data_IF_878624810465
#
_entry.id   IF_878624810465
#
_cell.length_a   1.000
_cell.length_b   1.000
_cell.length_c   1.000
_cell.angle_alpha   90.00
_cell.angle_beta   90.00
_cell.angle_gamma   90.00
#
_symmetry.space_group_name_H-M   'P 1'
#
loop_
_entity.id
_entity.type
_entity.pdbx_description
1 polymer ?
#
# COMPACT_ATOMS: atom_id res chain seq x y z
N UNK A 1 23.67 9.86 22.49
CA UNK A 1 22.87 9.07 22.97
C UNK A 1 22.95 7.69 22.17
N UNK A 2 23.61 6.36 22.96
CA UNK A 2 24.18 5.27 22.84
C UNK A 2 23.08 4.26 22.46
N UNK A 3 23.24 3.69 21.72
CA UNK A 3 22.01 2.36 21.02
C UNK A 3 23.00 1.25 20.95
N UNK A 4 24.07 0.18 22.04
CA UNK A 4 25.12 -0.69 21.32
C UNK A 4 23.92 -1.73 21.21
N UNK A 5 24.43 -2.88 20.57
CA UNK A 5 24.07 -3.87 20.71
C UNK A 5 23.76 -4.78 19.13
N UNK A 6 24.66 -5.64 18.26
CA UNK A 6 24.27 -6.04 17.39
C UNK A 6 24.55 -5.15 16.11
N UNK A 7 25.16 -5.52 14.83
CA UNK A 7 24.74 -5.16 13.64
C UNK A 7 23.83 -5.44 13.03
N UNK A 8 22.62 -4.80 12.82
CA UNK A 8 21.59 -4.84 12.23
C UNK A 8 22.12 -3.81 10.83
N UNK A 9 22.31 -4.41 10.09
CA UNK A 9 22.59 -2.75 8.73
C UNK A 9 20.86 -3.27 8.70
N UNK A 10 20.90 -1.40 8.86
CA UNK A 10 19.28 -0.92 7.81
C UNK A 10 19.57 -1.77 6.54
N UNK A 11 18.14 -2.38 6.75
CA UNK A 11 18.59 -2.64 5.03
C UNK A 11 17.79 -2.00 4.20
N UNK A 12 18.47 -1.36 3.47
CA UNK A 12 18.64 0.09 2.30
C UNK A 12 17.17 -0.37 2.29
N UNK A 13 16.47 0.85 2.30
CA UNK A 13 15.00 0.99 2.25
C UNK A 13 14.47 1.56 1.32
N UNK A 14 15.01 0.71 -0.12
CA UNK A 14 14.16 1.10 -1.21
C UNK A 14 12.75 2.11 -1.41
N UNK A 15 13.17 3.62 -1.47
CA UNK A 15 11.98 4.68 -1.97
C UNK A 15 10.70 4.14 -2.42
N UNK A 16 11.38 3.61 -3.90
CA UNK A 16 10.26 2.87 -4.99
C UNK A 16 9.66 2.13 -4.56
N UNK A 17 9.91 1.21 -3.88
CA UNK A 17 8.86 -0.26 -3.73
C UNK A 17 7.42 0.25 -2.99
N UNK A 18 7.50 1.08 -2.07
CA UNK A 18 6.26 1.33 -1.45
C UNK A 18 5.64 2.42 -2.53
N UNK A 19 5.89 3.14 -3.35
CA UNK A 19 5.74 3.97 -3.92
C UNK A 19 5.08 3.79 -5.19
N UNK A 20 5.92 2.39 -5.99
CA UNK A 20 5.83 1.69 -6.63
C UNK A 20 4.18 0.47 -6.38
N UNK A 21 4.15 0.27 -5.66
CA UNK A 21 3.36 -0.68 -5.00
C UNK A 21 2.12 0.02 -4.68
N UNK A 22 1.96 1.29 -4.51
CA UNK A 22 0.86 2.05 -3.70
C UNK A 22 0.01 1.95 -5.04
N UNK A 23 0.88 2.58 -6.38
CA UNK A 23 0.81 2.91 -7.64
C UNK A 23 -0.10 1.51 -8.18
N UNK A 24 0.53 0.94 -8.00
CA UNK A 24 0.23 -0.73 -8.68
C UNK A 24 -1.16 -1.31 -7.99
N UNK A 25 -1.27 -1.19 -6.59
CA UNK A 25 -2.35 -1.27 -6.19
C UNK A 25 -3.51 -0.70 -6.03
N UNK A 26 -3.30 0.77 -6.37
CA UNK A 26 -4.67 1.55 -7.06
C UNK A 26 -4.67 1.35 -8.55
N UNK A 27 -4.09 0.68 -9.56
CA UNK A 27 -4.01 -0.09 -10.42
C UNK A 27 -5.26 -0.72 -10.79
N UNK A 28 -5.26 -1.96 -10.35
CA UNK A 28 -5.86 -2.81 -10.04
C UNK A 28 -7.34 -2.64 -9.31
N UNK A 29 -7.68 -2.16 -8.27
CA UNK A 29 -8.80 -1.73 -7.86
C UNK A 29 -9.14 -0.44 -8.80
N UNK A 30 -8.66 0.81 -8.87
CA UNK A 30 -9.49 1.38 -10.11
C UNK A 30 -10.11 0.39 -11.90
N UNK A 31 -9.24 -0.40 -12.15
CA UNK A 31 -9.53 -1.38 -13.31
C UNK A 31 -10.08 -2.51 -13.55
N UNK A 32 -10.80 -2.89 -11.74
CA UNK A 32 -10.93 -4.51 -11.29
C UNK A 32 -11.79 -5.22 -12.40
N UNK A 33 -13.32 -4.78 -12.08
CA UNK A 33 -13.78 -5.14 -13.58
C UNK A 33 -13.23 -5.40 -15.05
N UNK A 34 -12.59 -4.55 -15.32
CA UNK A 34 -12.01 -4.77 -16.52
C UNK A 34 -10.57 -5.56 -16.63
N UNK A 35 -10.29 -5.78 -15.48
CA UNK A 35 -8.82 -7.11 -15.38
C UNK A 35 -9.12 -8.36 -14.85
N UNK A 36 -10.72 -8.15 -14.25
CA UNK A 36 -11.73 -9.74 -14.62
C UNK A 36 -11.89 -9.94 -15.72
N UNK A 37 -12.54 -9.31 -16.53
CA UNK A 37 -13.87 -9.41 -17.62
C UNK A 37 -11.92 -10.04 -18.72
N UNK A 38 -10.69 -8.83 -19.01
CA UNK A 38 -9.71 -9.65 -20.06
C UNK A 38 -9.30 -10.86 -19.57
N UNK A 39 -8.97 -11.22 -18.06
CA UNK A 39 -8.52 -12.28 -17.43
C UNK A 39 -9.28 -13.88 -17.76
N UNK A 40 -10.75 -13.75 -17.99
CA UNK A 40 -11.80 -14.56 -18.46
C UNK A 40 -12.07 -14.59 -20.29
N UNK A 41 -12.04 -13.88 -20.46
CA UNK A 41 -12.14 -13.79 -22.19
C UNK A 41 -10.64 -13.85 -22.30
N UNK A 42 -9.37 -14.73 -21.77
CA UNK A 42 -8.38 -14.91 -22.44
C UNK A 42 -8.40 -16.62 -22.69
N UNK A 43 -8.02 -16.97 -23.47
CA UNK A 43 -8.10 -18.69 -23.77
C UNK A 43 -6.90 -19.63 -23.88
N UNK A 44 -6.02 -18.91 -23.07
CA UNK A 44 -4.97 -19.61 -22.92
C UNK A 44 -3.68 -18.71 -22.40
N UNK A 45 -2.93 -19.57 -21.53
CA UNK A 45 -1.54 -19.15 -20.64
C UNK A 45 -1.80 -18.57 -19.36
N UNK A 46 -1.15 -17.41 -19.15
CA UNK A 46 -0.80 -17.41 -17.48
C UNK A 46 -1.84 -16.15 -17.35
N UNK A 47 -2.48 -15.27 -18.10
CA UNK A 47 -3.75 -14.17 -17.66
C UNK A 47 -5.00 -15.06 -17.40
N UNK A 48 -5.48 -16.13 -17.93
CA UNK A 48 -6.64 -17.41 -17.41
C UNK A 48 -6.21 -18.17 -15.91
N UNK A 49 -5.58 -18.25 -15.61
CA UNK A 49 -4.78 -18.64 -14.28
C UNK A 49 -4.66 -18.08 -13.52
N UNK A 50 -4.94 -16.38 -13.68
CA UNK A 50 -4.94 -15.39 -12.79
C UNK A 50 -6.22 -15.08 -12.10
N UNK A 51 -7.16 -15.57 -13.18
CA UNK A 51 -8.92 -15.17 -13.06
C UNK A 51 -9.50 -15.80 -11.90
N UNK A 52 -8.90 -17.06 -10.94
CA UNK A 52 -9.35 -17.44 -9.66
C UNK A 52 -9.08 -16.75 -8.85
N UNK A 53 -7.67 -16.50 -8.82
CA UNK A 53 -6.81 -15.62 -7.69
C UNK A 53 -7.74 -14.27 -7.36
N UNK A 54 -7.87 -13.63 -8.69
CA UNK A 54 -8.11 -12.31 -8.47
C UNK A 54 -9.49 -11.85 -8.24
N UNK A 55 -10.80 -12.94 -8.14
CA UNK A 55 -11.96 -13.31 -7.96
C UNK A 55 -11.98 -13.69 -6.48
N UNK A 56 -10.97 -13.67 -5.67
CA UNK A 56 -11.32 -14.04 -4.50
C UNK A 56 -12.03 -12.84 -3.43
N UNK A 57 -12.98 -12.94 -2.92
CA UNK A 57 -13.04 -12.18 -2.07
C UNK A 57 -12.45 -11.87 -1.07
N UNK A 58 -10.40 -12.74 -0.68
CA UNK A 58 -9.46 -12.29 0.09
C UNK A 58 -8.52 -11.44 -0.90
N UNK A 59 -8.83 -11.63 -2.06
CA UNK A 59 -8.05 -11.21 -3.08
C UNK A 59 -8.52 -9.49 -3.05
N UNK A 60 -9.58 -9.27 -2.93
CA UNK A 60 -10.47 -8.03 -3.56
C UNK A 60 -10.40 -7.17 -1.88
N UNK A 61 -10.57 -7.82 -0.92
CA UNK A 61 -10.49 -6.96 0.53
C UNK A 61 -9.14 -6.61 0.80
N UNK A 62 -8.08 -7.90 0.63
CA UNK A 62 -6.58 -7.11 0.82
C UNK A 62 -5.87 -6.14 -0.12
N UNK A 63 -6.35 -6.20 -1.25
CA UNK A 63 -6.18 -5.02 -2.28
C UNK A 63 -6.85 -3.95 -1.48
N UNK A 64 -8.13 -3.27 -1.57
CA UNK A 64 -8.67 -2.16 -0.78
C UNK A 64 -7.96 -1.99 0.80
N UNK A 65 -7.93 -2.65 1.42
CA UNK A 65 -7.15 -2.41 2.48
C UNK A 65 -5.58 -2.38 2.30
N UNK A 66 -4.65 -2.59 1.54
CA UNK A 66 -3.08 -2.29 1.14
C UNK A 66 -3.78 -1.21 0.51
N UNK A 67 -4.45 -0.83 0.08
CA UNK A 67 -4.45 0.56 -0.60
C UNK A 67 -4.79 1.79 0.28
N UNK A 68 -5.47 1.85 1.65
CA UNK A 68 -5.78 2.22 2.57
C UNK A 68 -4.42 2.48 2.88
N UNK A 69 -3.73 1.81 3.26
CA UNK A 69 -2.34 1.55 4.54
C UNK A 69 -1.65 2.70 3.34
N UNK A 70 -1.35 1.75 1.92
CA UNK A 70 -0.29 1.95 0.98
C UNK A 70 -0.13 3.63 1.11
N UNK A 71 -1.59 4.19 0.65
CA UNK A 71 -2.12 5.62 0.51
C UNK A 71 -1.24 6.63 1.67
N UNK A 72 -1.84 6.02 3.02
CA UNK A 72 -0.67 6.83 4.07
C UNK A 72 0.84 6.82 4.05
N UNK A 73 1.56 5.64 3.88
CA UNK A 73 2.42 5.03 3.88
C UNK A 73 3.52 6.56 2.71
N UNK A 74 2.85 6.18 1.25
CA UNK A 74 3.39 7.00 0.32
C UNK A 74 3.38 8.61 0.54
N UNK A 75 2.38 9.57 1.11
CA UNK A 75 2.23 10.57 1.62
C UNK A 75 3.57 10.57 2.38
N UNK A 76 3.79 10.13 3.58
CA UNK A 76 4.59 10.14 4.23
C UNK A 76 6.07 10.08 3.77
N UNK A 77 6.33 8.78 3.18
CA UNK A 77 7.47 8.78 2.40
C UNK A 77 7.59 9.71 1.34
N UNK A 78 6.76 10.57 0.77
CA UNK A 78 7.26 11.64 -0.33
C UNK A 78 7.25 12.94 0.06
N UNK A 79 6.77 12.92 1.87
CA UNK A 79 7.22 13.74 2.51
C UNK A 79 8.85 14.11 3.08
N UNK A 80 9.18 12.83 3.28
CA UNK A 80 10.61 12.23 3.33
C UNK A 80 11.67 12.78 2.31
N UNK A 81 11.42 12.54 1.01
CA UNK A 81 12.02 13.13 -0.31
C UNK A 81 12.06 14.56 -0.81
N UNK A 82 11.72 15.56 0.34
CA UNK A 82 11.49 17.32 0.20
C UNK A 82 13.05 17.09 0.07
N UNK A 83 13.83 18.10 -0.41
CA UNK A 83 15.05 18.54 -0.50
C UNK A 83 15.43 18.94 0.99
N UNK A 84 14.34 20.22 1.57
CA UNK A 84 13.97 21.32 2.56
C UNK A 84 13.37 20.20 3.38
N UNK A 85 13.80 19.58 4.29
CA UNK A 85 12.82 18.82 5.30
C UNK A 85 12.65 19.22 6.59
N UNK A 86 11.91 19.73 7.42
CA UNK A 86 11.65 20.47 8.28
C UNK A 86 11.20 19.13 9.43
N UNK A 87 12.38 18.54 9.95
CA UNK A 87 11.53 17.63 11.37
C UNK A 87 10.62 18.00 12.13
N UNK A 88 10.40 19.47 12.05
CA UNK A 88 9.32 20.04 13.68
C UNK A 88 8.02 19.72 12.48
N UNK A 89 7.65 19.58 11.26
CA UNK A 89 6.58 19.17 10.26
C UNK A 89 6.39 17.94 10.51
N UNK A 90 7.50 16.70 10.14
CA UNK A 90 7.50 15.49 9.95
C UNK A 90 7.52 14.61 11.02
N UNK A 91 7.42 15.47 12.64
CA UNK A 91 7.60 14.40 13.64
C UNK A 91 5.79 14.42 13.86
N UNK A 92 5.21 15.22 13.91
CA UNK A 92 3.40 15.02 13.74
C UNK A 92 3.04 14.63 13.12
N UNK A 93 3.54 14.76 11.44
CA UNK A 93 3.06 13.63 10.57
C UNK A 93 3.16 12.22 10.40
N UNK A 94 4.29 11.70 11.02
CA UNK A 94 4.81 10.64 11.70
C UNK A 94 3.64 10.16 12.49
N UNK A 95 3.17 10.92 13.89
CA UNK A 95 2.45 10.04 14.10
C UNK A 95 1.18 10.21 13.73
N UNK A 96 0.81 11.11 12.85
CA UNK A 96 -0.68 10.65 12.48
C UNK A 96 -0.54 9.94 11.32
N UNK A 97 0.29 9.18 10.77
CA UNK A 97 0.25 8.06 10.20
C UNK A 97 -0.22 6.81 11.07
N UNK A 98 1.16 6.95 12.42
CA UNK A 98 0.67 5.72 12.45
C UNK A 98 -0.82 6.01 13.01
N UNK A 99 -0.90 6.21 14.03
CA UNK A 99 -2.76 6.57 14.27
C UNK A 99 -4.05 6.56 13.20
N UNK A 100 -3.42 6.88 12.00
CA UNK A 100 -4.25 6.60 10.75
C UNK A 100 -4.07 4.74 10.87
N UNK A 101 -2.70 4.48 10.56
CA UNK A 101 -2.59 2.42 10.26
C UNK A 101 -3.83 1.63 11.33
N UNK A 102 -3.28 2.66 12.84
CA UNK A 102 -3.95 1.98 14.03
C UNK A 102 -5.69 1.76 13.67
N UNK A 103 -6.09 2.90 13.29
CA UNK A 103 -7.42 3.22 12.85
C UNK A 103 -7.78 1.94 11.92
N UNK A 104 -7.22 2.04 10.75
CA UNK A 104 -7.55 1.07 9.71
C UNK A 104 -7.46 -0.27 10.34
N UNK A 105 -5.98 -0.61 11.03
CA UNK A 105 -5.76 -1.73 11.55
C UNK A 105 -7.33 -2.40 12.59
N UNK A 106 -7.82 -1.09 13.31
CA UNK A 106 -8.93 -1.68 14.15
C UNK A 106 -10.34 -1.51 13.41
N UNK A 107 -10.28 -1.65 12.01
CA UNK A 107 -11.70 -1.21 11.12
C UNK A 107 -12.04 0.01 11.36
N UNK A 108 -11.63 0.92 11.92
CA UNK A 108 -12.75 1.99 12.23
C UNK A 108 -12.05 3.16 11.31
N UNK A 109 -11.37 2.80 10.02
CA UNK A 109 -11.12 3.49 8.87
C UNK A 109 -10.81 2.86 7.37
N UNK A 110 -11.02 3.71 6.80
CA UNK A 110 -10.38 3.05 5.64
C UNK A 110 -12.09 2.93 4.19
N UNK A 111 -11.45 4.43 3.18
CA UNK A 111 -12.23 4.96 2.38
C UNK A 111 -12.57 3.77 1.12
N UNK A 112 -11.49 2.75 1.07
CA UNK A 112 -11.25 1.98 -0.05
C UNK A 112 -12.08 0.56 0.46
N UNK A 113 -11.77 0.14 1.77
CA UNK A 113 -12.13 -1.07 2.48
C UNK A 113 -13.50 -0.96 2.69
N UNK A 114 -14.48 0.37 3.00
CA UNK A 114 -15.63 0.48 3.24
C UNK A 114 -16.30 0.29 1.81
N UNK A 115 -16.19 0.57 0.78
CA UNK A 115 -16.28 0.59 -0.48
C UNK A 115 -16.54 -0.68 -1.12
N UNK A 116 -15.43 -1.48 -0.73
CA UNK A 116 -15.74 -3.03 -1.04
C UNK A 116 -16.69 -4.04 -0.62
#
# INVERSE_FOLDING_TARGET
>A
MVLNGGTKKFKEMFHTRWLSFEGSVGAIIANYEFLVSVFLEETAGKPLSLHKPITTFKFLYVSHFLADCLESLAILSKSFQKQDLNFAEIHPFLAATIDSLAEIKDGKSGDKLSKF
#
